data_IF_051977899085
#
_entry.id   IF_051977899085
#
_cell.length_a   1.000
_cell.length_b   1.000
_cell.length_c   1.000
_cell.angle_alpha   90.00
_cell.angle_beta   90.00
_cell.angle_gamma   90.00
#
_symmetry.space_group_name_H-M   'P 1'
#
loop_
_entity.id
_entity.type
_entity.pdbx_description
1 polymer ?
#
# COMPACT_ATOMS: atom_id res chain seq x y z
N UNK A 1 -53.74 17.25 -39.22
CA UNK A 1 -52.93 15.85 -39.25
C UNK A 1 -52.29 15.92 -38.27
N UNK A 2 -53.07 15.53 -37.41
CA UNK A 2 -53.31 15.02 -36.15
C UNK A 2 -52.68 13.70 -36.04
N UNK A 3 -52.40 13.48 -34.52
CA UNK A 3 -52.26 12.46 -33.73
C UNK A 3 -51.23 11.29 -33.80
N UNK A 4 -50.56 11.48 -32.85
CA UNK A 4 -50.48 10.58 -31.20
C UNK A 4 -50.89 9.16 -31.91
N UNK A 5 -49.87 8.55 -31.82
CA UNK A 5 -49.98 6.87 -30.68
C UNK A 5 -48.76 6.56 -30.64
N UNK A 6 -48.22 6.05 -29.55
CA UNK A 6 -47.52 5.07 -28.45
C UNK A 6 -47.10 4.99 -27.51
N UNK A 7 -47.75 5.23 -26.16
CA UNK A 7 -48.52 3.97 -25.15
C UNK A 7 -47.53 3.94 -24.57
N UNK A 8 -47.79 4.69 -23.15
CA UNK A 8 -47.24 4.24 -21.50
C UNK A 8 -47.42 2.68 -21.38
N UNK A 9 -46.04 2.15 -20.98
CA UNK A 9 -46.44 0.90 -19.98
C UNK A 9 -44.93 1.24 -18.59
N UNK A 10 -46.29 1.26 -17.95
CA UNK A 10 -45.68 1.37 -16.44
C UNK A 10 -46.04 0.52 -16.01
N UNK A 11 -44.87 -0.53 -15.59
CA UNK A 11 -44.62 -1.38 -14.21
C UNK A 11 -43.50 -1.82 -13.53
N UNK A 12 -44.06 -1.52 -12.40
CA UNK A 12 -43.12 -1.21 -11.54
C UNK A 12 -42.49 -3.02 -10.73
N UNK A 13 -41.49 -3.32 -10.65
CA UNK A 13 -41.62 -4.23 -9.67
C UNK A 13 -40.52 -3.72 -8.35
N UNK A 14 -40.44 -3.91 -7.37
CA UNK A 14 -40.21 -3.14 -6.59
C UNK A 14 -39.18 -4.41 -6.05
N UNK A 15 -37.97 -4.65 -5.29
CA UNK A 15 -36.81 -4.58 -4.23
C UNK A 15 -37.02 -6.40 -4.31
N UNK A 16 -35.68 -6.84 -4.16
CA UNK A 16 -35.09 -7.54 -3.18
C UNK A 16 -33.87 -7.15 -3.36
N UNK A 17 -33.74 -5.87 -1.81
CA UNK A 17 -32.59 -5.52 -1.53
C UNK A 17 -32.69 -6.47 0.02
N UNK A 18 -31.43 -7.68 -0.06
CA UNK A 18 -31.50 -8.25 1.59
C UNK A 18 -30.20 -7.70 2.07
N UNK A 19 -30.51 -6.20 2.74
CA UNK A 19 -29.85 -6.13 3.68
C UNK A 19 -29.55 -6.82 4.80
N UNK A 20 -28.39 -7.39 5.33
CA UNK A 20 -28.28 -8.21 6.47
C UNK A 20 -28.04 -7.30 7.56
N UNK A 21 -28.75 -6.67 8.46
CA UNK A 21 -28.34 -6.18 9.83
C UNK A 21 -28.32 -7.67 10.76
N UNK A 22 -27.02 -7.97 10.75
CA UNK A 22 -27.45 -8.68 12.51
C UNK A 22 -27.16 -7.67 13.46
N UNK A 23 -27.95 -7.31 14.11
CA UNK A 23 -27.84 -6.99 15.90
C UNK A 23 -27.17 -8.06 16.43
N UNK A 24 -26.62 -7.92 17.45
CA UNK A 24 -26.30 -8.44 18.61
C UNK A 24 -26.59 -10.29 19.24
N UNK A 25 -26.55 -10.88 19.09
CA UNK A 25 -26.81 -11.89 20.54
C UNK A 25 -25.55 -12.48 21.38
N UNK A 26 -25.07 -11.95 22.52
CA UNK A 26 -24.62 -11.92 23.48
C UNK A 26 -24.41 -13.88 23.39
N UNK A 27 -23.73 -14.35 22.98
CA UNK A 27 -23.78 -15.92 23.49
C UNK A 27 -22.64 -15.88 24.77
N UNK A 28 -22.99 -16.34 26.18
CA UNK A 28 -22.41 -16.55 27.13
C UNK A 28 -22.25 -17.88 27.60
N UNK A 29 -20.73 -18.48 26.54
CA UNK A 29 -20.49 -19.76 26.69
C UNK A 29 -19.34 -19.74 27.94
N UNK A 30 -20.16 -20.31 28.91
CA UNK A 30 -19.36 -20.53 30.18
C UNK A 30 -18.45 -21.96 29.95
N UNK A 31 -16.85 -21.09 29.85
CA UNK A 31 -15.63 -22.13 29.46
C UNK A 31 -15.34 -21.75 30.98
N UNK A 32 -15.15 -23.01 31.15
CA UNK A 32 -14.29 -23.64 33.07
C UNK A 32 -12.78 -23.34 32.83
N UNK A 33 -12.58 -22.88 34.13
CA UNK A 33 -11.11 -22.37 33.85
C UNK A 33 -10.36 -22.53 33.07
N UNK A 34 -9.18 -21.30 32.95
CA UNK A 34 -8.11 -21.39 32.44
C UNK A 34 -7.22 -22.10 32.93
N UNK A 35 -6.81 -23.57 32.73
CA UNK A 35 -5.54 -24.01 33.22
C UNK A 35 -4.43 -22.86 32.59
N UNK A 36 -3.19 -22.47 34.12
CA UNK A 36 -2.37 -21.78 33.51
C UNK A 36 -1.08 -22.62 32.98
N UNK A 37 -1.30 -22.18 31.97
CA UNK A 37 -0.05 -22.89 30.85
C UNK A 37 1.48 -21.82 31.29
N UNK A 38 2.26 -22.60 31.99
CA UNK A 38 3.46 -21.64 31.97
C UNK A 38 4.21 -20.90 30.39
N UNK A 39 4.52 -19.54 30.78
CA UNK A 39 5.40 -19.08 29.64
C UNK A 39 6.44 -19.97 29.56
N UNK A 40 6.70 -20.79 29.22
CA UNK A 40 8.14 -21.22 28.01
C UNK A 40 8.24 -20.47 27.53
N UNK A 41 9.32 -19.31 27.76
CA UNK A 41 10.01 -18.53 26.29
C UNK A 41 10.69 -19.38 25.22
N UNK A 42 9.51 -19.47 24.67
CA UNK A 42 10.47 -19.22 23.15
C UNK A 42 11.08 -18.53 22.64
N UNK A 43 12.44 -18.81 22.81
CA UNK A 43 13.69 -17.97 22.25
C UNK A 43 13.35 -18.50 20.44
N UNK A 44 13.00 -17.36 19.85
CA UNK A 44 13.48 -17.48 18.36
C UNK A 44 14.53 -16.99 18.11
N UNK A 45 15.65 -18.16 18.24
CA UNK A 45 16.93 -17.73 17.68
C UNK A 45 16.59 -17.57 16.32
N UNK A 46 17.40 -15.93 16.39
CA UNK A 46 17.92 -15.93 15.22
C UNK A 46 16.91 -15.26 13.80
N UNK A 47 15.92 -14.30 14.01
CA UNK A 47 15.66 -13.60 12.81
C UNK A 47 16.69 -12.40 13.27
N UNK A 48 17.76 -12.42 12.57
CA UNK A 48 18.70 -10.92 12.32
C UNK A 48 17.88 -9.86 12.24
N UNK A 49 17.60 -9.29 13.10
CA UNK A 49 17.20 -7.93 13.40
C UNK A 49 18.15 -7.15 12.25
N UNK A 50 17.75 -6.72 10.74
CA UNK A 50 18.45 -6.10 10.17
C UNK A 50 18.24 -4.74 10.63
N UNK A 51 19.19 -3.96 11.03
CA UNK A 51 18.98 -2.86 12.32
C UNK A 51 18.59 -1.55 10.93
N UNK A 52 17.85 -1.46 10.20
CA UNK A 52 17.44 -0.23 9.59
C UNK A 52 15.86 -0.36 9.50
N UNK A 53 15.28 0.26 10.54
CA UNK A 53 14.40 0.49 10.56
C UNK A 53 13.63 1.86 10.15
N UNK A 54 13.09 2.57 9.73
CA UNK A 54 12.95 4.27 9.82
C UNK A 54 11.79 3.85 10.97
N UNK A 55 11.31 4.65 11.72
CA UNK A 55 10.53 5.04 13.03
C UNK A 55 9.50 5.91 12.64
N UNK A 56 9.86 7.26 12.31
CA UNK A 56 9.61 8.58 11.20
C UNK A 56 10.48 8.68 9.76
N UNK A 57 9.64 10.05 9.08
CA UNK A 57 10.09 10.53 8.43
C UNK A 57 11.50 10.93 8.00
N UNK A 58 11.62 11.76 8.91
CA UNK A 58 12.67 12.14 9.36
C UNK A 58 14.25 11.17 9.68
N UNK A 59 13.74 10.00 9.80
CA UNK A 59 14.86 9.20 9.71
C UNK A 59 15.14 8.30 8.24
N UNK A 60 14.45 9.22 7.20
CA UNK A 60 14.47 8.67 5.90
C UNK A 60 15.41 10.15 5.06
N UNK A 61 15.51 10.87 6.14
CA UNK A 61 16.51 11.93 5.67
C UNK A 61 17.69 12.39 4.27
N UNK A 62 18.37 11.08 4.33
CA UNK A 62 18.76 10.68 3.32
C UNK A 62 18.90 10.21 2.09
N UNK A 63 17.32 10.19 2.16
CA UNK A 63 17.00 9.53 0.77
C UNK A 63 15.42 10.63 0.45
N UNK A 64 15.19 11.78 1.34
CA UNK A 64 13.89 12.35 0.76
C UNK A 64 14.64 14.17 0.43
N UNK A 65 14.00 15.02 0.25
CA UNK A 65 14.37 16.83 0.28
C UNK A 65 13.05 17.10 0.71
N UNK A 66 13.52 18.38 0.99
CA UNK A 66 12.35 19.37 1.66
C UNK A 66 12.01 20.20 0.69
N UNK A 67 10.62 20.64 0.55
CA UNK A 67 10.33 21.67 0.07
C UNK A 67 10.61 23.09 0.52
N UNK A 68 10.19 24.18 -0.22
CA UNK A 68 10.70 25.39 0.53
C UNK A 68 9.56 26.18 1.60
N UNK A 69 8.70 24.97 1.72
CA UNK A 69 7.35 24.52 3.10
C UNK A 69 7.97 24.18 4.21
N UNK A 70 8.95 23.32 4.01
CA UNK A 70 9.59 22.10 4.66
C UNK A 70 8.79 21.21 4.57
N UNK A 71 8.17 20.83 3.69
CA UNK A 71 7.42 19.51 3.22
C UNK A 71 8.32 18.27 2.35
N UNK A 72 8.36 17.13 3.54
CA UNK A 72 9.37 16.08 2.82
C UNK A 72 8.88 15.35 1.78
N UNK A 73 9.55 15.76 0.64
CA UNK A 73 8.95 14.38 -0.73
C UNK A 73 10.21 13.77 -1.26
N UNK A 74 9.91 12.86 -1.79
CA UNK A 74 10.53 11.99 -2.45
C UNK A 74 10.42 11.98 -4.20
N UNK A 75 11.43 12.63 -4.95
CA UNK A 75 11.68 12.37 -6.47
C UNK A 75 10.81 10.74 -7.07
N UNK A 76 9.69 10.62 -7.61
CA UNK A 76 9.74 8.61 -8.28
C UNK A 76 9.26 8.92 -9.91
N UNK A 77 10.15 8.04 -10.33
CA UNK A 77 10.00 7.98 -11.51
C UNK A 77 8.31 7.41 -12.02
N UNK A 78 7.62 7.99 -12.62
CA UNK A 78 5.99 7.31 -13.05
C UNK A 78 6.22 7.03 -14.28
N UNK A 79 5.66 6.14 -14.80
CA UNK A 79 5.56 5.75 -15.75
C UNK A 79 3.67 6.07 -16.53
N UNK A 80 3.39 6.56 -17.18
CA UNK A 80 2.18 6.45 -18.06
C UNK A 80 1.89 5.87 -19.33
N UNK A 81 1.90 4.82 -19.56
CA UNK A 81 2.00 4.58 -21.04
C UNK A 81 3.22 4.22 -21.57
N UNK A 82 3.62 5.17 -22.56
CA UNK A 82 4.99 5.47 -22.84
C UNK A 82 6.00 6.67 -22.08
N UNK A 83 5.50 7.34 -21.63
CA UNK A 83 5.55 8.29 -21.11
C UNK A 83 6.48 8.28 -19.55
N UNK A 84 7.86 8.59 -19.72
CA UNK A 84 8.40 8.70 -18.37
C UNK A 84 8.50 9.96 -17.48
N UNK A 85 8.32 10.07 -16.56
CA UNK A 85 8.33 11.41 -15.47
C UNK A 85 8.84 11.35 -14.42
N UNK A 86 9.04 11.84 -13.79
CA UNK A 86 10.24 12.29 -12.66
C UNK A 86 8.84 12.86 -11.26
N UNK A 87 7.83 12.75 -10.63
CA UNK A 87 7.16 12.84 -9.93
C UNK A 87 7.31 13.05 -8.55
N UNK A 88 7.34 14.41 -7.78
CA UNK A 88 7.19 14.94 -6.27
C UNK A 88 6.22 13.73 -5.90
N UNK A 89 6.94 13.20 -4.78
CA UNK A 89 6.04 12.37 -3.91
C UNK A 89 5.51 12.91 -2.42
N UNK A 90 4.66 13.31 -1.81
CA UNK A 90 4.30 14.23 -0.71
C UNK A 90 3.76 12.71 0.50
N UNK A 91 4.07 13.15 1.73
CA UNK A 91 2.93 12.62 2.74
C UNK A 91 1.66 13.46 2.60
N UNK A 92 0.30 12.31 2.89
CA UNK A 92 -1.04 13.15 3.04
C UNK A 92 -0.99 14.26 4.05
N UNK A 93 -1.54 15.13 3.79
CA UNK A 93 -1.48 16.38 4.92
C UNK A 93 -2.93 16.12 5.22
N UNK A 94 -3.50 15.80 5.35
CA UNK A 94 -4.66 15.48 6.38
C UNK A 94 -4.87 14.07 7.49
N UNK A 95 -3.48 13.62 7.38
CA UNK A 95 -3.61 12.50 8.62
C UNK A 95 -2.17 13.09 9.47
N UNK A 96 -2.40 12.46 10.86
CA UNK A 96 -1.14 12.24 11.33
C UNK A 96 0.04 11.72 10.51
N UNK A 97 0.96 12.17 10.49
CA UNK A 97 2.48 12.07 10.02
C UNK A 97 2.66 10.92 10.48
N UNK A 98 2.53 10.40 12.36
CA UNK A 98 3.44 10.25 12.61
C UNK A 98 3.91 8.71 12.35
N UNK A 99 3.23 7.89 11.35
CA UNK A 99 3.73 6.59 11.13
C UNK A 99 3.72 6.01 9.55
N UNK A 100 3.66 7.22 8.78
CA UNK A 100 3.66 7.35 7.58
C UNK A 100 5.38 7.78 6.73
N UNK A 101 6.46 6.98 5.70
CA UNK A 101 7.33 7.13 4.56
C UNK A 101 6.35 7.40 3.50
N UNK A 102 7.92 7.21 2.94
CA UNK A 102 7.96 7.63 1.32
C UNK A 102 8.95 6.41 0.95
N UNK A 103 8.38 6.15 -0.46
CA UNK A 103 9.41 4.98 -1.43
C UNK A 103 8.81 5.61 -2.28
N UNK A 104 9.77 4.54 -3.76
CA UNK A 104 9.57 4.72 -5.07
C UNK A 104 8.65 3.25 -5.08
N UNK A 105 8.34 2.63 -6.29
CA UNK A 105 8.41 1.53 -6.45
C UNK A 105 7.88 0.94 -8.30
N UNK A 106 8.06 0.09 -8.32
CA UNK A 106 7.90 -0.41 -9.96
C UNK A 106 7.27 -2.10 -9.34
N UNK A 107 6.46 -2.21 -10.15
CA UNK A 107 5.56 -3.03 -10.77
C UNK A 107 5.69 -3.62 -12.36
N UNK A 108 6.46 -4.86 -12.60
CA UNK A 108 6.41 -5.23 -13.77
C UNK A 108 5.93 -6.24 -14.17
N UNK A 109 5.77 -7.03 -15.63
CA UNK A 109 5.25 -8.29 -16.04
C UNK A 109 5.49 -8.00 -17.43
N UNK A 110 5.80 -8.85 -18.29
CA UNK A 110 6.57 -8.83 -19.42
C UNK A 110 7.05 -7.28 -19.74
N UNK A 111 6.47 -7.03 -20.80
CA UNK A 111 6.08 -5.64 -21.36
C UNK A 111 5.72 -4.49 -20.60
N UNK A 112 4.60 -5.11 -19.56
CA UNK A 112 3.58 -3.81 -19.06
C UNK A 112 4.45 -3.89 -17.40
N UNK A 113 4.64 -2.12 -17.19
CA UNK A 113 5.38 -1.42 -16.67
C UNK A 113 4.61 -0.66 -15.83
N UNK A 114 4.42 -0.45 -14.44
CA UNK A 114 3.88 0.57 -13.78
C UNK A 114 4.89 1.03 -12.58
N UNK A 115 4.68 2.73 -12.64
CA UNK A 115 6.14 2.82 -11.60
C UNK A 115 5.07 4.21 -10.95
N UNK A 116 5.30 4.37 -9.38
CA UNK A 116 4.71 5.68 -8.98
C UNK A 116 5.21 5.79 -7.59
N UNK A 117 5.00 7.01 -7.09
CA UNK A 117 4.73 6.72 -5.20
C UNK A 117 4.53 5.68 -4.64
N UNK A 118 5.25 5.37 -3.80
CA UNK A 118 4.61 4.24 -2.66
C UNK A 118 4.61 5.16 -1.20
N UNK A 119 3.60 5.45 -0.40
CA UNK A 119 3.28 6.66 0.43
C UNK A 119 2.54 5.43 1.36
N UNK A 120 3.54 4.60 2.63
CA UNK A 120 2.14 4.05 3.11
C UNK A 120 3.18 3.99 4.49
N UNK A 121 2.45 2.85 5.40
CA UNK A 121 2.93 2.88 7.01
C UNK A 121 4.44 2.55 7.07
N UNK A 122 5.35 2.79 7.99
CA UNK A 122 6.82 2.65 8.12
C UNK A 122 6.88 1.31 8.01
N UNK A 123 6.06 0.61 8.62
CA UNK A 123 5.91 -1.13 8.98
C UNK A 123 5.87 -1.46 7.46
N UNK A 124 5.22 -1.01 6.62
CA UNK A 124 4.57 -1.30 5.26
C UNK A 124 6.16 -0.90 3.87
N UNK A 125 7.16 -0.46 4.41
CA UNK A 125 8.38 0.38 4.03
C UNK A 125 9.35 -0.47 4.16
N UNK A 126 9.67 -1.59 5.26
CA UNK A 126 10.92 -2.32 5.49
C UNK A 126 10.97 -3.22 4.64
N UNK A 127 10.32 -3.58 3.74
CA UNK A 127 10.73 -4.81 2.55
C UNK A 127 11.40 -3.60 1.66
N UNK A 128 11.73 -2.46 1.22
CA UNK A 128 11.88 -1.61 -0.03
C UNK A 128 13.76 -1.15 0.34
N UNK A 129 14.13 -1.43 -0.43
CA UNK A 129 15.64 -1.67 -0.82
C UNK A 129 16.14 -0.16 -0.45
N UNK A 130 17.67 0.12 -0.35
CA UNK A 130 17.98 1.72 -0.21
C UNK A 130 18.57 1.56 -2.12
N UNK A 131 18.12 2.38 -2.60
CA UNK A 131 18.86 3.10 -3.53
C UNK A 131 18.79 2.44 -4.84
N UNK A 132 18.11 1.33 -4.98
CA UNK A 132 18.04 -0.13 -5.80
C UNK A 132 16.75 -0.45 -6.12
N UNK A 133 16.09 -0.78 -7.01
CA UNK A 133 14.77 -1.15 -7.24
C UNK A 133 15.03 -3.08 -7.82
N UNK A 134 15.13 -3.69 -6.74
CA UNK A 134 14.87 -5.15 -7.55
C UNK A 134 14.33 -6.12 -6.86
N UNK A 135 13.63 -7.18 -7.39
CA UNK A 135 12.26 -8.02 -7.28
C UNK A 135 13.61 -9.42 -7.38
N UNK A 136 13.43 -10.58 -6.36
CA UNK A 136 13.30 -11.80 -6.93
C UNK A 136 12.33 -12.49 -7.95
N UNK A 137 12.87 -13.58 -8.58
CA UNK A 137 11.90 -14.19 -9.70
C UNK A 137 10.74 -14.59 -9.14
N UNK A 138 9.46 -14.03 -9.71
CA UNK A 138 8.06 -14.30 -8.81
C UNK A 138 7.59 -15.64 -9.81
N UNK A 139 7.23 -16.91 -9.12
CA UNK A 139 6.44 -17.88 -9.95
C UNK A 139 5.10 -17.01 -11.03
N UNK A 140 4.75 -15.99 -10.72
CA UNK A 140 3.57 -16.03 -11.18
C UNK A 140 3.84 -14.82 -12.16
N UNK A 141 5.27 -14.60 -12.58
CA UNK A 141 5.69 -13.62 -13.61
C UNK A 141 5.10 -12.09 -12.85
N UNK A 142 4.62 -11.97 -12.22
CA UNK A 142 4.88 -10.37 -11.86
C UNK A 142 5.60 -9.93 -10.70
N UNK A 143 6.66 -9.05 -10.99
CA UNK A 143 7.68 -8.68 -10.06
C UNK A 143 7.57 -7.43 -9.67
N UNK A 144 7.99 -7.26 -8.11
CA UNK A 144 7.33 -5.52 -7.46
C UNK A 144 8.32 -5.46 -6.82
N UNK A 145 8.89 -4.41 -6.86
CA UNK A 145 10.21 -4.06 -6.28
C UNK A 145 9.82 -2.51 -5.38
N UNK A 146 10.14 -1.64 -3.67
CA UNK A 146 9.87 -0.51 -3.78
C UNK A 146 12.05 -0.61 -3.08
N UNK A 147 12.10 0.64 -3.07
CA UNK A 147 13.15 1.12 -2.76
C UNK A 147 13.38 2.97 -2.33
N UNK A 148 14.19 3.32 -1.49
CA UNK A 148 14.53 4.45 -1.29
C UNK A 148 15.44 5.34 -1.80
N UNK A 149 14.67 6.22 -2.60
CA UNK A 149 16.13 7.81 -2.76
C UNK A 149 15.37 8.34 -4.24
N UNK A 150 15.94 9.32 -4.45
CA UNK A 150 15.17 9.96 -5.58
C UNK A 150 15.33 9.39 -7.06
N UNK A 151 13.96 8.99 -7.59
CA UNK A 151 14.70 8.43 -9.02
C UNK A 151 14.68 6.54 -8.79
N UNK A 152 14.59 6.21 -7.69
CA UNK A 152 16.02 4.74 -7.35
C UNK A 152 15.03 3.83 -8.07
N UNK A 153 13.84 3.65 -8.34
CA UNK A 153 12.92 3.07 -9.47
C UNK A 153 13.10 3.03 -10.82
N UNK A 154 13.47 4.33 -11.26
CA UNK A 154 14.01 4.64 -12.58
C UNK A 154 14.55 3.39 -13.33
N UNK A 155 15.32 2.66 -12.63
CA UNK A 155 15.90 1.13 -12.78
C UNK A 155 15.50 0.10 -11.95
N UNK A 156 15.13 -0.55 -12.75
CA UNK A 156 14.05 -2.05 -11.99
C UNK A 156 14.71 -3.05 -12.82
N UNK A 157 14.67 -4.39 -12.21
CA UNK A 157 14.86 -5.46 -12.44
C UNK A 157 14.81 -6.55 -11.71
N UNK A 158 15.36 -7.95 -11.66
CA UNK A 158 15.99 -9.05 -11.00
C UNK A 158 16.71 -9.04 -10.45
N UNK A 159 17.12 -9.85 -9.15
CA UNK A 159 18.32 -9.88 -8.60
C UNK A 159 18.93 -10.83 -9.17
#
# INVERSE_FOLDING_TARGET
>A
MNSLLTVLLVIAVAAFAESRHHGHTHHKRRVENPAIIPKEEVEVKGVSKNTFFFDTVDDQKEYITYDDEGKPYMLCTTQKGTKKESKRCYLPSDKPNYDMGLACYTLWQGDTVVQDCWVNQMISLTQCQKRRCTAPESPMGIQFCCCFGHECNDNYGTD
#
